data_IF_003239919083
#
_entry.id   IF_003239919083
#
_cell.length_a   1.000
_cell.length_b   1.000
_cell.length_c   1.000
_cell.angle_alpha   90.00
_cell.angle_beta   90.00
_cell.angle_gamma   90.00
#
_symmetry.space_group_name_H-M   'P 1'
#
loop_
_entity.id
_entity.type
_entity.pdbx_description
1 polymer ?
#
# COMPACT_ATOMS: atom_id res chain seq x y z
N UNK A 1 -36.34 7.92 -2.45
CA UNK A 1 -34.87 7.79 -2.25
C UNK A 1 -34.07 9.02 -2.38
N UNK A 2 -33.60 10.26 -1.34
CA UNK A 2 -32.48 11.36 -1.50
C UNK A 2 -31.26 10.68 -2.58
N UNK A 3 -30.91 11.30 -3.78
CA UNK A 3 -30.08 11.06 -3.92
C UNK A 3 -28.65 11.37 -2.99
N UNK A 4 -27.61 10.78 -2.51
CA UNK A 4 -26.63 11.52 -1.89
C UNK A 4 -25.59 12.48 -2.52
N UNK A 5 -25.77 13.82 -2.06
CA UNK A 5 -24.69 14.44 -2.89
C UNK A 5 -23.78 14.36 -3.41
N UNK A 6 -23.93 14.25 -4.95
CA UNK A 6 -22.17 14.16 -5.35
C UNK A 6 -21.17 15.32 -5.45
N UNK A 7 -20.46 15.02 -5.11
CA UNK A 7 -19.50 16.07 -4.91
C UNK A 7 -18.25 15.82 -6.00
N UNK A 8 -17.81 16.93 -5.74
CA UNK A 8 -16.81 17.58 -7.25
C UNK A 8 -15.69 16.77 -6.90
N UNK A 9 -15.49 15.67 -7.53
CA UNK A 9 -14.23 14.49 -7.69
C UNK A 9 -13.24 14.35 -8.82
N UNK A 10 -12.10 14.63 -9.02
CA UNK A 10 -11.84 14.29 -10.24
C UNK A 10 -11.34 12.84 -10.78
N UNK A 11 -12.75 11.65 -10.65
CA UNK A 11 -13.16 10.68 -11.20
C UNK A 11 -12.16 10.28 -12.27
N UNK A 12 -12.56 10.73 -12.92
CA UNK A 12 -12.20 10.60 -14.87
C UNK A 12 -10.28 10.28 -14.62
N UNK A 13 -9.40 11.27 -14.05
CA UNK A 13 -8.35 11.34 -13.58
C UNK A 13 -8.02 10.20 -12.78
N UNK A 14 -8.46 10.09 -11.78
CA UNK A 14 -8.15 9.00 -11.02
C UNK A 14 -8.41 7.84 -11.22
N UNK A 15 -9.75 7.30 -12.81
CA UNK A 15 -9.40 6.36 -13.44
C UNK A 15 -8.59 5.93 -14.21
N UNK A 16 -8.16 7.27 -14.80
CA UNK A 16 -7.00 7.09 -15.86
C UNK A 16 -5.81 6.60 -15.46
N UNK A 17 -5.59 7.39 -14.02
CA UNK A 17 -3.96 6.90 -13.46
C UNK A 17 -4.29 5.51 -12.64
N UNK A 18 -5.30 5.18 -12.61
CA UNK A 18 -5.41 3.82 -11.88
C UNK A 18 -5.01 2.56 -12.86
N UNK A 19 -5.93 2.89 -13.96
CA UNK A 19 -5.46 1.64 -15.28
C UNK A 19 -4.36 1.75 -15.92
N UNK A 20 -3.91 3.51 -16.07
CA UNK A 20 -2.14 3.50 -16.36
C UNK A 20 -1.16 2.46 -15.29
N UNK A 21 -1.69 2.87 -14.03
CA UNK A 21 -0.71 2.26 -13.04
C UNK A 21 -0.78 0.74 -12.98
N UNK A 22 -2.07 0.01 -13.00
CA UNK A 22 -1.75 -1.01 -13.11
C UNK A 22 -1.71 -1.96 -14.65
N UNK A 23 -1.59 -1.07 -15.80
CA UNK A 23 -1.30 -1.87 -16.86
C UNK A 23 0.76 -2.00 -16.78
N UNK A 24 0.81 -0.44 -16.15
CA UNK A 24 2.52 -0.57 -15.98
C UNK A 24 3.02 -1.68 -14.38
N UNK A 25 2.14 -1.95 -13.79
CA UNK A 25 2.55 -2.74 -12.41
C UNK A 25 1.97 -4.77 -13.07
N UNK A 26 0.94 -4.56 -14.04
CA UNK A 26 1.10 -6.07 -14.68
C UNK A 26 2.19 -6.43 -15.52
N UNK A 27 2.28 -5.35 -16.17
CA UNK A 27 3.59 -5.63 -17.24
C UNK A 27 4.67 -5.82 -16.53
N UNK A 28 5.22 -5.11 -15.44
CA UNK A 28 6.49 -5.68 -14.70
C UNK A 28 6.35 -7.13 -14.19
N UNK A 29 5.05 -7.76 -13.56
CA UNK A 29 4.84 -9.07 -12.85
C UNK A 29 4.86 -10.00 -14.23
N UNK A 30 4.42 -9.54 -15.61
CA UNK A 30 4.26 -10.36 -16.55
C UNK A 30 5.32 -10.55 -17.53
N UNK A 31 6.88 -9.65 -17.10
CA UNK A 31 7.03 -9.28 -17.97
C UNK A 31 7.99 -10.63 -18.94
N UNK A 32 8.15 -11.04 -18.06
CA UNK A 32 9.09 -12.55 -18.33
C UNK A 32 8.25 -13.46 -19.55
N UNK A 33 7.02 -13.78 -19.41
CA UNK A 33 6.11 -14.55 -20.72
C UNK A 33 6.06 -13.35 -21.85
N UNK A 34 6.17 -11.64 -21.63
CA UNK A 34 5.45 -10.72 -22.80
C UNK A 34 6.91 -10.94 -23.05
N UNK A 35 8.05 -10.73 -22.64
CA UNK A 35 9.51 -10.22 -23.82
C UNK A 35 9.76 -11.35 -24.72
N UNK A 36 9.29 -12.76 -23.71
CA UNK A 36 9.98 -13.94 -24.59
C UNK A 36 8.94 -14.13 -26.15
N UNK A 37 7.53 -13.25 -26.07
CA UNK A 37 7.02 -13.39 -27.10
C UNK A 37 7.02 -11.74 -28.01
N UNK A 38 8.01 -11.25 -27.67
CA UNK A 38 7.74 -10.25 -28.78
C UNK A 38 9.48 -10.11 -29.28
N UNK A 39 10.76 -10.61 -28.90
CA UNK A 39 11.67 -10.66 -29.50
C UNK A 39 12.73 -9.56 -28.71
N UNK A 40 13.33 -9.57 -27.74
CA UNK A 40 14.55 -8.19 -27.25
C UNK A 40 15.50 -8.02 -28.28
N UNK A 41 15.31 -7.93 -29.44
CA UNK A 41 16.40 -6.77 -30.29
C UNK A 41 16.91 -5.83 -29.89
N UNK A 42 16.31 -4.77 -29.40
CA UNK A 42 16.91 -3.42 -29.20
C UNK A 42 17.41 -3.25 -27.19
N UNK A 43 17.08 -4.41 -26.39
CA UNK A 43 17.91 -4.49 -25.28
C UNK A 43 19.09 -5.37 -25.65
N UNK A 44 19.06 -5.85 -26.27
CA UNK A 44 20.73 -6.93 -26.72
C UNK A 44 21.64 -6.17 -27.54
N UNK A 45 21.26 -4.81 -28.14
CA UNK A 45 22.32 -4.06 -28.75
C UNK A 45 22.23 -2.99 -27.62
N UNK A 46 21.52 -2.30 -26.58
CA UNK A 46 22.26 -1.63 -25.51
C UNK A 46 23.44 -2.33 -24.98
N UNK A 47 22.84 -3.51 -24.16
CA UNK A 47 23.84 -4.11 -23.06
C UNK A 47 25.19 -4.28 -23.82
N UNK A 48 25.01 -4.63 -24.94
CA UNK A 48 26.24 -4.95 -26.02
C UNK A 48 27.39 -3.70 -25.93
N UNK A 49 26.70 -2.50 -26.33
CA UNK A 49 27.24 -1.35 -26.34
C UNK A 49 28.12 -0.82 -25.07
N UNK A 50 27.16 -1.15 -23.54
CA UNK A 50 27.58 -0.27 -22.35
C UNK A 50 28.29 -1.79 -21.62
N UNK A 51 28.41 -3.03 -22.29
CA UNK A 51 29.03 -4.46 -21.69
C UNK A 51 28.67 -4.40 -20.53
N UNK A 52 27.25 -4.28 -19.70
CA UNK A 52 25.97 -4.86 -19.06
C UNK A 52 25.08 -5.77 -19.32
N UNK A 53 25.25 -6.27 -18.46
CA UNK A 53 24.04 -7.34 -18.60
C UNK A 53 22.66 -6.51 -18.87
N UNK A 54 21.61 -7.67 -19.90
CA UNK A 54 20.32 -6.89 -20.40
C UNK A 54 19.52 -7.08 -18.57
N UNK A 55 19.48 -7.88 -17.86
CA UNK A 55 19.09 -8.03 -16.25
C UNK A 55 19.54 -6.10 -15.57
N UNK A 56 21.21 -6.01 -15.77
CA UNK A 56 21.55 -5.04 -14.68
C UNK A 56 20.86 -3.73 -15.64
N UNK A 57 20.66 -3.57 -16.75
CA UNK A 57 20.09 -2.29 -17.29
C UNK A 57 18.55 -2.30 -16.77
N UNK A 58 18.20 -3.29 -17.27
CA UNK A 58 16.64 -3.48 -16.59
C UNK A 58 16.36 -3.08 -15.13
N UNK A 59 17.00 -3.51 -14.22
CA UNK A 59 17.22 -3.62 -13.10
C UNK A 59 16.66 -1.80 -12.64
N UNK A 60 18.15 -1.13 -13.29
CA UNK A 60 18.51 0.23 -13.50
C UNK A 60 17.32 1.15 -13.63
N UNK A 61 16.75 0.76 -14.54
CA UNK A 61 15.56 1.43 -14.90
C UNK A 61 14.25 1.23 -14.59
N UNK A 62 13.91 0.27 -14.36
CA UNK A 62 12.61 -0.07 -13.80
C UNK A 62 12.40 0.02 -12.25
N UNK A 63 13.59 -0.16 -11.26
CA UNK A 63 13.54 -0.23 -9.73
C UNK A 63 12.63 1.35 -9.47
N UNK A 64 13.93 1.98 -10.22
CA UNK A 64 13.53 3.56 -9.38
C UNK A 64 12.12 4.47 -10.27
N UNK A 65 12.05 3.69 -11.55
CA UNK A 65 10.58 4.40 -12.33
C UNK A 65 8.78 3.66 -11.41
N UNK A 66 9.18 2.41 -11.03
CA UNK A 66 8.85 1.79 -10.03
C UNK A 66 8.73 2.31 -8.77
N UNK A 67 9.42 2.59 -7.97
CA UNK A 67 9.34 3.31 -6.96
C UNK A 67 8.78 4.78 -6.83
N UNK A 68 8.83 5.48 -8.24
CA UNK A 68 7.94 7.27 -8.10
C UNK A 68 6.53 6.48 -8.14
N UNK A 69 6.21 5.28 -8.94
CA UNK A 69 4.86 5.36 -9.62
C UNK A 69 4.16 4.61 -8.06
N UNK A 70 4.89 3.72 -7.69
CA UNK A 70 4.69 3.30 -5.93
C UNK A 70 4.02 4.35 -5.22
N UNK A 71 4.19 5.30 -5.17
CA UNK A 71 3.79 6.66 -4.47
C UNK A 71 2.63 7.08 -5.16
N UNK A 72 2.60 7.18 -5.96
CA UNK A 72 1.79 7.50 -6.70
C UNK A 72 -0.31 6.44 -6.41
N UNK A 73 0.67 5.26 -6.84
CA UNK A 73 0.12 3.76 -6.60
C UNK A 73 -1.30 4.29 -4.60
N UNK A 74 0.22 4.54 -4.13
CA UNK A 74 -0.78 5.05 -3.35
C UNK A 74 -1.28 5.80 -2.26
N UNK A 75 -1.18 7.10 -3.09
CA UNK A 75 -1.95 8.00 -3.39
C UNK A 75 -3.38 7.71 -3.82
N UNK A 76 -3.29 7.14 -4.53
CA UNK A 76 -4.54 6.90 -4.89
C UNK A 76 -5.87 5.38 -4.34
N UNK A 77 -4.78 4.64 -3.50
CA UNK A 77 -5.29 3.84 -2.79
C UNK A 77 -5.92 4.86 -1.44
N UNK A 78 -5.28 5.84 -1.20
CA UNK A 78 -5.27 6.69 -0.01
C UNK A 78 -7.15 7.25 -0.30
N UNK A 79 -6.92 8.13 -1.98
CA UNK A 79 -8.34 8.33 -1.94
C UNK A 79 -9.26 7.19 -1.61
N UNK A 80 -9.03 6.31 -2.14
CA UNK A 80 -9.93 4.92 -2.23
C UNK A 80 -10.00 4.46 -0.68
N UNK A 81 -9.32 4.63 0.28
CA UNK A 81 -9.77 4.94 1.66
C UNK A 81 -10.51 5.72 2.35
N UNK A 82 -10.09 7.03 1.55
CA UNK A 82 -11.32 8.06 2.72
C UNK A 82 -12.75 8.23 1.26
N UNK A 83 -12.55 7.44 0.68
CA UNK A 83 -13.71 6.96 -0.40
C UNK A 83 -13.62 8.46 -1.24
N UNK A 84 -12.27 9.40 -1.94
CA UNK A 84 -12.47 10.30 -2.53
C UNK A 84 -12.32 9.94 -4.43
N UNK A 85 -11.97 9.10 -4.43
CA UNK A 85 -11.79 8.04 -5.78
C UNK A 85 -13.12 8.20 -6.64
N UNK A 86 -13.95 7.99 -5.94
CA UNK A 86 -15.14 7.99 -7.22
C UNK A 86 -16.75 8.73 -5.70
N UNK A 87 -17.57 9.23 -6.31
CA UNK A 87 -18.92 8.77 -5.90
C UNK A 87 -19.50 7.83 -5.52
N UNK A 88 -18.75 6.94 -5.96
CA UNK A 88 -19.79 5.52 -5.72
C UNK A 88 -18.85 4.87 -5.03
N UNK A 89 -19.27 5.12 -3.26
CA UNK A 89 -18.44 4.33 -2.46
C UNK A 89 -17.99 2.77 -2.78
N UNK A 90 -18.80 2.04 -3.38
CA UNK A 90 -18.23 0.72 -4.13
C UNK A 90 -17.26 0.83 -5.06
N UNK A 91 -17.47 1.61 -6.06
CA UNK A 91 -16.24 1.64 -6.94
C UNK A 91 -14.85 2.12 -6.47
N UNK A 92 -14.79 2.77 -5.03
CA UNK A 92 -13.98 2.89 -4.65
C UNK A 92 -13.38 1.99 -3.60
N UNK A 93 -14.17 0.93 -2.95
CA UNK A 93 -13.47 -0.17 -2.32
C UNK A 93 -13.00 -1.27 -3.24
N UNK A 94 -13.64 -1.37 -4.34
CA UNK A 94 -13.08 -2.68 -5.73
C UNK A 94 -11.89 -1.77 -6.14
N UNK A 95 -11.67 -0.68 -6.57
CA UNK A 95 -10.80 -0.14 -7.00
C UNK A 95 -9.52 -0.15 -5.85
N UNK A 96 -9.74 -0.21 -4.80
CA UNK A 96 -8.75 0.30 -3.55
C UNK A 96 -8.47 -1.09 -3.79
N UNK A 97 -9.39 -2.44 -3.16
CA UNK A 97 -8.87 -3.71 -3.50
C UNK A 97 -7.82 -4.23 -4.50
N UNK A 98 -8.04 -3.73 -5.61
CA UNK A 98 -7.57 -4.37 -7.01
C UNK A 98 -6.13 -3.33 -7.24
N UNK A 99 -5.60 -2.29 -6.45
CA UNK A 99 -4.90 -1.31 -6.42
C UNK A 99 -4.08 -1.92 -5.40
N UNK A 100 -4.38 -2.01 -3.97
CA UNK A 100 -3.53 -2.96 -2.78
C UNK A 100 -3.30 -4.14 -3.32
N UNK A 101 -3.56 -5.30 -4.15
CA UNK A 101 -3.11 -6.36 -4.55
C UNK A 101 -1.75 -6.08 -5.32
N UNK A 102 -1.98 -5.20 -6.48
CA UNK A 102 -0.58 -4.64 -7.19
C UNK A 102 0.51 -3.99 -6.33
N UNK A 103 -0.17 -3.58 -5.08
CA UNK A 103 1.09 -2.82 -4.11
C UNK A 103 1.09 -3.88 -3.34
N UNK A 104 0.59 -5.21 -3.29
CA UNK A 104 1.08 -6.23 -2.24
C UNK A 104 0.92 -5.97 -0.91
N UNK A 105 -0.47 -5.75 -0.50
CA UNK A 105 -0.70 -5.39 0.69
C UNK A 105 -2.29 -5.49 0.61
N UNK A 106 -2.76 -6.23 1.93
CA UNK A 106 -4.58 -6.41 2.26
C UNK A 106 -5.22 -4.91 2.04
N UNK A 107 -6.26 -4.65 1.34
CA UNK A 107 -6.82 -3.44 1.34
C UNK A 107 -7.45 -2.76 2.54
N UNK A 108 -8.27 -4.04 3.50
CA UNK A 108 -8.83 -4.14 4.65
C UNK A 108 -8.06 -3.47 5.59
N UNK A 109 -6.52 -3.80 5.70
CA UNK A 109 -5.82 -3.65 7.18
C UNK A 109 -5.28 -2.29 6.96
N UNK A 110 -4.82 -1.84 5.53
CA UNK A 110 -4.39 -0.58 5.53
C UNK A 110 -5.43 0.50 5.51
N UNK A 111 -6.63 0.28 4.92
CA UNK A 111 -8.13 1.11 5.57
C UNK A 111 -8.35 1.36 6.71
N UNK A 112 -8.11 0.49 7.84
CA UNK A 112 -8.28 0.18 9.30
C UNK A 112 -7.28 1.02 9.89
N UNK A 113 -6.03 0.46 9.65
CA UNK A 113 -4.92 1.08 10.32
C UNK A 113 -4.65 2.92 9.28
N UNK A 114 -5.02 2.96 8.32
CA UNK A 114 -4.98 4.24 8.04
C UNK A 114 -6.03 5.09 8.54
N UNK A 115 -7.39 4.57 8.85
CA UNK A 115 -8.46 5.45 9.08
C UNK A 115 -8.44 5.38 10.75
N UNK A 116 -7.88 4.36 11.33
CA UNK A 116 -7.12 4.46 12.77
C UNK A 116 -6.29 5.75 13.19
N UNK A 117 -5.30 5.87 12.69
CA UNK A 117 -4.20 6.81 11.84
C UNK A 117 -4.76 8.02 12.43
N UNK A 118 -5.59 8.82 11.44
CA UNK A 118 -6.07 10.01 11.31
C UNK A 118 -7.53 10.10 12.95
N UNK A 119 -7.75 8.80 13.39
CA UNK A 119 -8.57 9.22 14.24
C UNK A 119 -8.19 9.52 15.66
N UNK A 120 -6.66 8.62 15.57
CA UNK A 120 -6.49 8.72 17.37
C UNK A 120 -4.74 9.67 16.96
N UNK A 121 -4.78 10.15 15.89
CA UNK A 121 -3.39 11.28 15.59
C UNK A 121 -3.21 11.54 16.69
N UNK A 122 -1.67 11.85 17.25
CA UNK A 122 -0.90 12.32 18.54
C UNK A 122 -1.89 11.91 19.18
N UNK A 123 -2.66 11.03 19.96
CA UNK A 123 -2.94 10.44 20.96
C UNK A 123 -1.55 9.24 21.09
N UNK A 124 -1.69 9.38 22.80
CA UNK A 124 -0.11 9.16 23.58
C UNK A 124 0.33 7.42 23.05
N UNK A 125 -0.63 6.82 22.41
CA UNK A 125 -0.72 5.19 21.43
C UNK A 125 0.27 5.75 20.23
N UNK A 126 -0.52 6.44 19.51
CA UNK A 126 -0.17 6.75 18.05
C UNK A 126 0.83 8.12 17.84
N UNK A 127 1.60 8.30 19.13
CA UNK A 127 2.41 10.06 18.53
C UNK A 127 4.19 9.43 17.91
N UNK A 128 4.02 8.39 17.01
CA UNK A 128 4.57 7.90 15.94
C UNK A 128 5.94 8.65 15.40
N UNK A 129 4.92 10.44 15.21
CA UNK A 129 6.01 11.52 14.78
C UNK A 129 6.36 12.09 15.55
N UNK A 130 6.31 12.09 17.11
CA UNK A 130 6.60 13.23 18.07
C UNK A 130 7.68 12.93 18.44
N UNK A 131 8.93 14.11 18.78
CA UNK A 131 10.65 13.92 19.07
C UNK A 131 9.88 13.80 20.66
N UNK A 132 10.51 13.39 21.74
CA UNK A 132 10.35 14.10 23.20
C UNK A 132 11.32 14.57 23.56
N UNK A 133 11.27 16.16 23.66
CA UNK A 133 12.59 16.74 23.86
C UNK A 133 13.20 16.22 25.66
N UNK A 134 12.36 15.98 27.02
CA UNK A 134 12.79 15.96 27.89
C UNK A 134 12.70 14.57 28.48
N UNK A 135 11.99 13.65 27.54
CA UNK A 135 12.18 11.95 27.96
C UNK A 135 12.62 10.95 27.29
N UNK A 136 12.94 11.43 26.05
CA UNK A 136 13.20 10.99 24.73
C UNK A 136 14.85 10.20 24.54
N UNK A 137 15.72 10.54 24.95
CA UNK A 137 17.19 9.77 25.11
C UNK A 137 17.89 11.16 23.45
N UNK A 138 18.66 10.58 23.13
CA UNK A 138 19.23 11.16 22.04
C UNK A 138 18.81 10.99 21.09
N UNK A 139 18.56 12.18 20.05
CA UNK A 139 17.42 12.39 19.00
C UNK A 139 17.59 11.41 17.67
N UNK A 140 19.10 11.28 17.76
CA UNK A 140 19.27 10.31 16.53
C UNK A 140 18.72 8.56 16.72
N UNK A 141 18.78 8.52 18.39
CA UNK A 141 18.13 7.37 18.36
C UNK A 141 16.67 7.33 18.26
N UNK A 142 15.79 7.67 18.56
CA UNK A 142 14.53 8.62 18.19
C UNK A 142 14.19 8.40 16.90
N UNK A 143 15.14 9.17 16.07
CA UNK A 143 15.06 9.18 14.64
C UNK A 143 15.40 7.40 14.20
N UNK A 144 16.38 6.78 14.34
CA UNK A 144 16.31 5.44 14.22
C UNK A 144 15.14 4.73 14.76
N UNK A 145 14.28 4.53 15.66
CA UNK A 145 13.22 3.96 15.97
C UNK A 145 12.26 4.69 15.29
N UNK A 146 12.31 5.72 14.76
CA UNK A 146 11.10 6.36 14.06
C UNK A 146 11.12 5.53 12.32
N UNK A 147 12.41 5.18 12.16
CA UNK A 147 12.40 5.19 10.86
C UNK A 147 12.01 2.95 10.90
N UNK A 148 12.52 2.70 11.82
CA UNK A 148 12.22 1.77 12.31
C UNK A 148 11.03 1.19 12.08
N UNK A 149 10.09 1.90 13.00
CA UNK A 149 8.60 1.82 12.94
C UNK A 149 8.03 2.17 11.90
N UNK A 150 8.54 2.70 11.26
CA UNK A 150 7.91 3.26 9.80
C UNK A 150 8.06 2.34 8.42
N UNK A 151 9.01 1.52 8.69
CA UNK A 151 9.29 0.77 7.44
C UNK A 151 9.16 -0.50 7.63
N UNK A 152 9.92 -1.25 9.19
CA UNK A 152 9.46 -2.59 9.68
C UNK A 152 8.36 -2.59 9.78
N UNK A 153 7.69 -2.01 10.89
CA UNK A 153 6.28 -1.94 11.40
C UNK A 153 5.46 -1.97 10.92
N UNK A 154 5.37 -1.01 9.84
CA UNK A 154 4.35 -1.02 9.11
C UNK A 154 4.02 -2.11 8.59
N UNK A 155 5.32 -2.53 7.42
CA UNK A 155 5.15 -3.93 6.43
C UNK A 155 5.02 -5.21 7.42
N UNK A 156 5.31 -5.36 8.66
CA UNK A 156 5.22 -6.74 9.16
C UNK A 156 3.96 -6.87 9.75
N UNK A 157 3.15 -5.46 10.36
CA UNK A 157 1.70 -5.59 10.56
C UNK A 157 0.54 -5.74 9.64
N UNK A 158 0.80 -5.15 8.35
CA UNK A 158 0.41 -5.52 6.87
C UNK A 158 0.71 -6.80 6.28
N UNK A 159 1.98 -7.36 6.62
CA UNK A 159 1.89 -9.10 6.07
C UNK A 159 1.56 -10.16 7.13
N UNK A 160 1.91 -9.36 8.37
CA UNK A 160 1.25 -10.91 9.73
C UNK A 160 0.29 -10.14 9.41
N UNK A 161 -1.40 -9.11 9.61
CA UNK A 161 -2.68 -8.87 9.22
C UNK A 161 -2.74 -9.38 8.34
N UNK A 162 -2.38 -9.77 7.08
CA UNK A 162 -3.01 -10.73 5.90
C UNK A 162 -2.56 -12.03 5.73
N UNK A 163 -1.64 -12.57 6.68
CA UNK A 163 -1.65 -13.84 7.12
C UNK A 163 -2.78 -13.79 8.09
N UNK A 164 -2.98 -13.24 8.91
CA UNK A 164 -3.88 -13.90 10.18
C UNK A 164 -5.60 -13.96 9.45
N UNK A 165 -5.69 -12.93 8.53
CA UNK A 165 -6.87 -12.89 7.68
C UNK A 165 -7.28 -14.23 6.89
N UNK A 166 -6.40 -14.18 6.24
CA UNK A 166 -6.39 -16.04 6.07
C UNK A 166 -6.19 -17.10 6.14
N UNK A 167 -6.17 -17.13 7.16
CA UNK A 167 -6.25 -18.32 8.12
C UNK A 167 -8.13 -18.80 8.41
N UNK A 168 -8.05 -19.80 8.13
CA UNK A 168 -9.92 -20.35 8.55
C UNK A 168 -10.44 -19.79 9.61
N UNK A 169 -11.40 -19.65 8.96
CA UNK A 169 -12.89 -18.60 10.15
C UNK A 169 -12.85 -19.39 11.24
N UNK A 170 -13.08 -20.83 11.25
CA UNK A 170 -13.14 -21.71 12.52
C UNK A 170 -11.94 -21.38 13.55
N UNK A 171 -11.03 -21.37 12.84
CA UNK A 171 -9.29 -21.43 13.85
C UNK A 171 -9.55 -19.24 14.66
N UNK A 172 -9.88 -18.28 13.89
CA UNK A 172 -9.96 -17.42 14.36
C UNK A 172 -11.05 -16.73 14.71
N UNK A 173 -12.27 -17.17 14.60
CA UNK A 173 -13.31 -16.96 15.66
C UNK A 173 -13.02 -17.16 16.98
N UNK A 174 -12.63 -18.36 16.95
CA UNK A 174 -12.73 -18.77 18.35
C UNK A 174 -11.57 -18.18 19.23
N UNK A 175 -10.49 -17.66 18.80
CA UNK A 175 -9.67 -17.15 19.55
C UNK A 175 -9.97 -15.39 19.48
N UNK A 176 -10.53 -14.99 18.43
CA UNK A 176 -11.18 -13.62 18.64
C UNK A 176 -12.51 -13.74 19.43
N UNK A 177 -13.35 -14.64 19.47
CA UNK A 177 -14.43 -14.59 20.87
C UNK A 177 -13.61 -14.48 22.21
N UNK A 178 -13.07 -15.40 22.37
CA UNK A 178 -12.11 -15.71 23.95
C UNK A 178 -11.20 -14.00 24.39
N UNK A 179 -10.58 -13.05 23.55
CA UNK A 179 -10.27 -12.39 23.79
C UNK A 179 -10.67 -11.03 23.27
N UNK A 180 -11.22 -10.86 22.06
CA UNK A 180 -12.27 -9.76 22.47
C UNK A 180 -13.36 -9.30 22.94
N UNK A 181 -14.31 -10.58 23.74
CA UNK A 181 -15.27 -10.66 24.86
C UNK A 181 -14.40 -9.85 26.05
N UNK A 182 -13.18 -10.04 26.53
CA UNK A 182 -12.73 -9.37 27.99
C UNK A 182 -12.06 -8.21 27.35
N UNK A 183 -12.25 -7.65 26.31
CA UNK A 183 -12.19 -5.99 25.29
C UNK A 183 -13.18 -5.50 25.74
N UNK A 184 -14.54 -5.76 25.84
CA UNK A 184 -16.07 -5.44 26.05
C UNK A 184 -15.73 -4.79 27.87
N UNK A 185 -15.44 -5.88 28.59
CA UNK A 185 -15.69 -5.01 29.87
C UNK A 185 -14.81 -4.29 30.49
N UNK A 186 -14.08 -3.76 29.27
CA UNK A 186 -13.04 -2.13 29.58
C UNK A 186 -13.73 -1.09 29.00
N UNK A 187 -14.99 -1.16 28.20
CA UNK A 187 -15.66 0.34 27.49
C UNK A 187 -17.15 0.23 28.71
#
# INVERSE_FOLDING_TARGET
MSQAPRRNLPEKTNRTIAILLSVFFLGLYFWNPISKSIGNFHLSFISNLFGISELILISMSVLPLSAILSYTLWALIHECVHGNFSNSRNESHLTGRILCILFGTPYQIVKTAHLMHHKYNRAEGERIEYLKKDDGGPIFVQNLFYYIRLFLGTYFLEVSGGFLLSLPLPLTTNVARKHISNLQSFF
#
